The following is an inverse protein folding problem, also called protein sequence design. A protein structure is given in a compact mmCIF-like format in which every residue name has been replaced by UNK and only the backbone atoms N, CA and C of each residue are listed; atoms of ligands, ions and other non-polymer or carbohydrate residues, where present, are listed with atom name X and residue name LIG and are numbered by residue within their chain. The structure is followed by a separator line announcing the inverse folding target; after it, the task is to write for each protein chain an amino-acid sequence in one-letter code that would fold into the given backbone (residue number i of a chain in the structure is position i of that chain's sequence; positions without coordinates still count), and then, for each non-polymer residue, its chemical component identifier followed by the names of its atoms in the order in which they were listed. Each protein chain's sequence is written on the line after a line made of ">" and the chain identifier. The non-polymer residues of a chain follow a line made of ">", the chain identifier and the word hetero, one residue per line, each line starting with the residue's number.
data_IF_351336032801
#
_entry.id   IF_351336032801
#
_cell.length_a   1.000
_cell.length_b   1.000
_cell.length_c   1.000
_cell.angle_alpha   90.00
_cell.angle_beta   90.00
_cell.angle_gamma   90.00
#
_symmetry.space_group_name_H-M   'P 1'
#
loop_
_entity.id
_entity.type
_entity.pdbx_description
1 polymer ?
#
# COMPACT_ATOMS: atom_id res chain seq x y z
N UNK A 1 -6.10 4.54 1.42
CA UNK A 1 -6.02 4.58 2.59
C UNK A 1 -7.39 4.11 3.29
N UNK A 2 -8.68 4.56 2.39
CA UNK A 2 -9.72 4.13 2.28
C UNK A 2 -10.18 2.87 3.09
N UNK A 3 -10.04 1.50 2.41
CA UNK A 3 -10.05 0.27 3.49
C UNK A 3 -9.70 0.19 4.34
N UNK A 4 -8.10 0.68 4.60
CA UNK A 4 -7.57 0.81 6.29
C UNK A 4 -8.36 1.34 7.38
N UNK A 5 -9.04 2.61 6.78
CA UNK A 5 -10.38 3.70 7.62
C UNK A 5 -11.09 2.81 7.96
N UNK A 6 -11.83 2.23 7.18
CA UNK A 6 -13.09 1.56 6.97
C UNK A 6 -12.66 0.31 8.11
N UNK A 7 -11.56 -0.49 7.96
CA UNK A 7 -11.17 -1.95 9.06
C UNK A 7 -10.94 -1.37 10.37
N UNK A 8 -10.38 0.04 10.32
CA UNK A 8 -9.56 0.33 11.58
C UNK A 8 -10.21 1.29 12.54
N UNK A 9 -11.66 2.07 11.95
CA UNK A 9 -12.40 2.85 12.89
C UNK A 9 -13.19 2.66 14.05
N UNK A 10 -13.87 3.51 14.78
CA UNK A 10 -14.68 3.09 15.95
C UNK A 10 -15.89 2.88 15.44
N UNK A 11 -16.74 2.36 16.25
CA UNK A 11 -17.97 2.33 15.85
C UNK A 11 -18.31 3.79 16.04
N UNK A 12 -18.94 3.86 14.59
CA UNK A 12 -19.97 5.88 14.44
C UNK A 12 -21.11 5.78 15.28
N UNK A 13 -20.91 6.96 15.73
CA UNK A 13 -22.57 7.09 16.67
C UNK A 13 -23.43 6.77 15.57
N UNK A 14 -23.88 6.80 14.44
CA UNK A 14 -24.78 6.61 13.53
C UNK A 14 -23.83 6.05 11.99
N UNK A 15 -25.56 5.61 11.49
CA UNK A 15 -24.54 4.98 9.82
C UNK A 15 -25.22 6.58 9.03
N UNK A 16 -25.22 7.72 9.47
CA UNK A 16 -25.35 8.98 9.09
C UNK A 16 -23.18 9.25 8.28
N UNK A 17 -23.30 9.58 6.78
CA UNK A 17 -22.06 9.48 6.21
C UNK A 17 -21.25 10.46 6.99
N UNK A 18 -21.73 11.57 8.04
CA UNK A 18 -20.86 12.32 8.27
C UNK A 18 -20.50 11.65 9.53
N UNK A 19 -21.16 11.02 10.18
CA UNK A 19 -20.63 10.29 11.72
C UNK A 19 -19.59 8.82 11.36
N UNK A 20 -19.74 8.15 10.02
CA UNK A 20 -18.67 7.38 9.52
C UNK A 20 -17.64 8.36 9.06
N UNK A 21 -17.38 9.21 8.68
CA UNK A 21 -16.15 10.01 7.74
C UNK A 21 -15.55 10.66 9.37
N UNK A 22 -16.13 11.05 10.22
CA UNK A 22 -15.63 11.16 11.12
C UNK A 22 -14.66 10.25 12.06
N UNK A 23 -15.24 9.29 12.59
CA UNK A 23 -14.20 7.98 12.56
C UNK A 23 -13.17 7.20 11.89
N UNK A 24 -13.44 7.67 10.61
CA UNK A 24 -12.43 7.24 9.39
C UNK A 24 -11.30 8.38 9.61
N UNK A 25 -11.91 9.74 9.43
CA UNK A 25 -10.75 11.06 9.80
C UNK A 25 -9.68 10.89 11.43
N UNK A 26 -10.79 10.07 12.09
CA UNK A 26 -10.03 9.95 13.67
C UNK A 26 -9.08 9.42 13.69
N UNK A 27 -9.12 8.05 12.79
CA UNK A 27 -8.21 6.83 13.25
C UNK A 27 -7.09 7.27 11.99
N UNK A 28 -7.59 7.83 10.94
CA UNK A 28 -6.52 8.33 9.82
C UNK A 28 -5.37 9.28 10.48
N UNK A 29 -5.85 10.25 11.73
CA UNK A 29 -4.98 11.00 12.33
C UNK A 29 -4.39 10.07 13.41
N UNK A 30 -4.87 9.09 13.77
CA UNK A 30 -3.79 8.33 15.11
C UNK A 30 -2.79 7.45 14.23
N UNK A 31 -2.45 7.52 13.11
CA UNK A 31 -1.58 6.63 12.00
C UNK A 31 -0.28 6.77 12.44
N UNK A 32 0.37 7.00 13.23
CA UNK A 32 1.92 7.11 13.02
C UNK A 32 2.79 7.38 11.51
N UNK A 33 3.48 8.53 11.54
CA UNK A 33 4.61 8.74 10.60
C UNK A 33 5.28 7.09 10.15
N UNK A 34 5.67 7.08 8.50
CA UNK A 34 5.86 5.82 8.50
C UNK A 34 7.46 5.87 8.51
N UNK A 35 8.06 5.17 9.20
CA UNK A 35 9.73 4.72 8.99
C UNK A 35 10.21 3.83 8.04
N UNK A 36 11.35 4.18 7.59
CA UNK A 36 11.85 3.52 6.41
C UNK A 36 12.10 1.93 6.56
N UNK A 37 12.87 1.50 8.02
CA UNK A 37 12.79 0.31 8.18
C UNK A 37 11.54 -0.57 8.30
N UNK A 38 10.00 0.14 7.89
CA UNK A 38 8.89 -0.33 7.51
C UNK A 38 8.68 -0.13 6.41
N UNK A 39 9.22 -0.53 5.34
CA UNK A 39 8.64 0.53 4.16
C UNK A 39 9.81 -0.59 3.06
N UNK A 40 9.49 -1.67 1.97
CA UNK A 40 9.86 -2.20 1.30
C UNK A 40 9.62 -1.76 0.00
N UNK A 41 10.37 -1.17 -0.73
CA UNK A 41 10.22 -1.02 -2.17
C UNK A 41 10.57 -1.95 -3.06
N UNK A 42 10.13 -1.99 -4.62
CA UNK A 42 10.26 -2.55 -5.53
C UNK A 42 10.32 -1.89 -7.22
N UNK A 43 11.27 -2.53 -8.04
CA UNK A 43 11.09 -2.42 -9.32
C UNK A 43 11.17 -3.57 -10.08
N UNK A 44 9.69 -3.75 -10.89
CA UNK A 44 9.76 -5.08 -11.64
C UNK A 44 11.15 -5.31 -12.44
N UNK A 45 11.17 -6.54 -12.84
CA UNK A 45 12.59 -7.10 -13.76
C UNK A 45 12.02 -7.91 -14.36
N UNK A 46 12.12 -7.97 -15.82
CA UNK A 46 11.52 -9.45 -16.94
C UNK A 46 11.95 -10.58 -16.84
N UNK A 47 10.98 -11.12 -16.63
CA UNK A 47 11.46 -12.84 -16.55
C UNK A 47 11.87 -13.26 -17.86
N UNK A 48 13.49 -13.31 -17.89
CA UNK A 48 14.19 -14.11 -18.85
C UNK A 48 13.36 -15.39 -19.13
N UNK A 49 13.25 -16.12 -18.02
CA UNK A 49 12.89 -17.18 -18.80
C UNK A 49 11.01 -18.06 -18.77
N UNK A 50 10.21 -16.55 -18.94
CA UNK A 50 9.08 -16.71 -19.67
C UNK A 50 9.37 -16.56 -21.40
N UNK A 51 8.16 -17.39 -21.90
CA UNK A 51 8.19 -17.51 -22.89
C UNK A 51 7.41 -16.63 -23.78
N UNK A 52 6.32 -15.96 -23.16
CA UNK A 52 5.82 -14.73 -23.13
C UNK A 52 6.53 -13.47 -23.02
N UNK A 53 6.68 -13.02 -24.26
CA UNK A 53 7.49 -11.61 -24.81
C UNK A 53 7.46 -10.63 -23.79
N UNK A 54 6.05 -9.96 -23.20
CA UNK A 54 5.59 -8.71 -22.36
C UNK A 54 6.14 -9.01 -20.85
N UNK A 55 5.96 -10.72 -20.45
CA UNK A 55 6.65 -10.82 -19.09
C UNK A 55 8.51 -11.01 -19.58
N UNK A 56 8.77 -10.97 -20.28
CA UNK A 56 10.44 -10.81 -20.95
C UNK A 56 10.58 -9.05 -20.41
N UNK A 57 10.12 -8.24 -20.60
CA UNK A 57 10.08 -7.19 -20.17
C UNK A 57 10.41 -6.43 -19.22
N UNK A 58 10.93 -5.62 -18.47
CA UNK A 58 10.98 -4.97 -16.89
C UNK A 58 10.53 -3.59 -17.39
N UNK A 59 10.33 -2.65 -16.22
CA UNK A 59 10.19 -1.47 -15.91
C UNK A 59 11.15 -0.87 -16.57
N UNK A 60 11.84 -0.47 -16.77
CA UNK A 60 13.11 0.25 -17.48
C UNK A 60 13.20 -0.30 -18.50
N UNK A 61 12.61 -1.51 -19.56
CA UNK A 61 12.31 -1.29 -20.77
C UNK A 61 11.33 -0.78 -21.98
N UNK A 62 10.62 0.05 -21.16
CA UNK A 62 9.44 0.70 -21.59
C UNK A 62 10.04 2.01 -22.12
N UNK A 63 10.04 2.34 -23.40
CA UNK A 63 10.81 3.31 -23.83
C UNK A 63 10.29 4.85 -23.09
N UNK A 64 8.92 4.59 -22.44
CA UNK A 64 8.53 5.94 -21.94
C UNK A 64 9.01 6.27 -20.77
N UNK A 65 10.07 5.46 -20.08
CA UNK A 65 10.58 5.22 -18.86
C UNK A 65 12.23 5.72 -18.80
N UNK A 66 12.41 6.65 -18.30
CA UNK A 66 14.00 6.68 -18.11
C UNK A 66 14.89 5.58 -17.67
N UNK A 67 16.00 4.97 -18.30
CA UNK A 67 17.15 4.06 -17.65
C UNK A 67 17.37 4.10 -16.46
N UNK A 68 17.28 5.37 -15.87
CA UNK A 68 18.09 5.72 -14.66
C UNK A 68 16.54 6.05 -13.54
N UNK A 69 15.50 5.47 -13.95
CA UNK A 69 14.36 5.57 -12.84
C UNK A 69 14.39 5.09 -11.46
N UNK A 70 13.92 5.58 -10.54
CA UNK A 70 13.68 4.82 -9.69
C UNK A 70 12.67 4.53 -8.66
N UNK A 71 11.67 4.98 -10.28
CA UNK A 71 10.29 4.69 -9.69
C UNK A 71 9.65 3.31 -9.13
N UNK A 72 9.26 3.27 -7.84
CA UNK A 72 8.74 2.02 -7.21
C UNK A 72 7.30 1.81 -8.59
N UNK A 73 7.61 0.22 -8.93
CA UNK A 73 6.23 -0.43 -9.14
C UNK A 73 5.92 -1.59 -8.33
N UNK A 74 6.48 -1.19 -6.70
CA UNK A 74 5.66 -2.45 -5.78
C UNK A 74 6.20 -1.68 -4.52
N UNK A 75 5.48 -1.65 -3.20
CA UNK A 75 5.83 -1.00 -2.54
C UNK A 75 4.71 -2.24 -1.10
N UNK A 76 5.61 -2.11 0.05
CA UNK A 76 4.92 -2.94 1.00
C UNK A 76 5.40 -1.87 2.68
N UNK A 77 4.40 -1.54 3.19
CA UNK A 77 4.52 -0.54 4.33
C UNK A 77 3.74 -1.29 5.91
N UNK A 78 3.85 -1.26 6.55
CA UNK A 78 4.04 -1.20 7.95
C UNK A 78 3.78 0.23 8.51
N UNK A 79 2.10 0.02 9.09
CA UNK A 79 1.80 1.07 9.64
C UNK A 79 1.42 1.05 11.45
N UNK A 80 1.43 1.67 12.18
CA UNK A 80 1.01 1.85 13.33
C UNK A 80 -0.28 2.63 13.53
N UNK A 81 -0.87 1.95 14.64
CA UNK A 81 -2.36 3.18 14.64
C UNK A 81 -2.17 4.06 16.39
N UNK A 82 -2.00 4.70 16.70
CA UNK A 82 -1.89 5.13 18.36
C UNK A 82 -3.28 5.46 18.56
N UNK A 83 -4.03 4.15 19.34
CA UNK A 83 -4.95 4.05 19.87
C UNK A 83 -5.15 2.83 20.62
N UNK A 84 -6.22 3.10 21.43
CA UNK A 84 -6.08 1.99 22.58
C UNK A 84 -6.67 0.63 21.65
N UNK A 85 -7.76 0.65 20.69
CA UNK A 85 -8.26 -1.00 19.94
C UNK A 85 -7.14 -1.15 19.46
N UNK A 86 -5.82 -0.50 18.76
CA UNK A 86 -5.07 -1.35 17.47
C UNK A 86 -3.86 -0.86 18.00
N UNK A 87 -3.22 -1.08 19.50
CA UNK A 87 -1.93 -0.68 20.38
C UNK A 87 -1.27 -1.58 19.68
N UNK A 88 0.16 -1.57 19.65
CA UNK A 88 0.93 -3.08 19.45
C UNK A 88 0.00 -3.67 18.01
N UNK A 89 -0.65 -3.72 17.27
CA UNK A 89 -0.93 -4.14 16.14
C UNK A 89 -0.47 -3.87 14.84
N UNK A 90 0.52 -4.52 13.90
CA UNK A 90 0.60 -3.77 12.76
C UNK A 90 -0.03 -3.84 11.59
N UNK A 91 -0.43 -2.82 11.22
CA UNK A 91 -1.48 -3.15 9.12
C UNK A 91 -0.43 -2.97 8.53
N UNK A 92 -0.41 -4.43 7.29
CA UNK A 92 0.48 -4.33 6.56
C UNK A 92 -0.28 -3.73 5.26
N UNK A 93 0.35 -2.73 4.63
CA UNK A 93 -0.35 -1.98 3.17
C UNK A 93 0.48 -2.91 2.12
N UNK A 94 0.56 -3.55 1.19
CA UNK A 94 1.20 -4.39 0.07
C UNK A 94 0.35 -3.60 -0.99
N UNK A 95 1.15 -3.23 -1.98
CA UNK A 95 0.43 -3.07 -3.79
C UNK A 95 1.69 -3.42 -4.76
N UNK A 96 1.04 -3.91 -5.79
CA UNK A 96 2.21 -3.18 -6.79
C UNK A 96 1.35 -4.10 -7.86
N UNK A 97 2.32 -3.47 -9.47
CA UNK A 97 1.99 -3.43 -10.68
C UNK A 97 2.82 -5.12 -10.94
N UNK A 98 2.20 -5.67 -11.88
CA UNK A 98 2.53 -6.82 -12.38
C UNK A 98 3.54 -8.04 -10.91
N UNK A 99 2.31 -8.65 -10.40
CA UNK A 99 2.52 -9.50 -9.40
C UNK A 99 1.78 -11.06 -9.85
N UNK A 100 2.76 -12.06 -9.47
CA UNK A 100 2.01 -13.77 -9.58
C UNK A 100 0.60 -13.85 -9.58
N UNK A 101 0.01 -13.11 -8.45
CA UNK A 101 -1.76 -13.47 -8.62
C UNK A 101 -2.35 -12.06 -8.52
N UNK A 102 -3.32 -11.65 -8.90
CA UNK A 102 -4.20 -10.59 -8.81
C UNK A 102 -5.14 -10.58 -7.73
N UNK A 103 -5.06 -10.27 -7.16
CA UNK A 103 -6.15 -10.26 -5.59
C UNK A 103 -6.57 -8.44 -5.28
#
# INVERSE_FOLDING_TARGET
>A
MQILSIVAMEKPRSTRGEDIRDEKVKVLRSVLPVNIEDVVIGQYVGDKSSTDPERQQGYLDDSGVPKNSTTPTYAQVILHINNERWAGVPFILRAGIVINNTK
#
